data_IF_892958516754
#
_entry.id   IF_892958516754
#
_cell.length_a   1.000
_cell.length_b   1.000
_cell.length_c   1.000
_cell.angle_alpha   90.00
_cell.angle_beta   90.00
_cell.angle_gamma   90.00
#
_symmetry.space_group_name_H-M   'P 1'
#
loop_
_entity.id
_entity.type
_entity.pdbx_description
1 polymer ?
#
# COMPACT_ATOMS: atom_id res chain seq x y z
N UNK A 1 2.46 -10.70 -10.85
CA UNK A 1 3.02 -10.04 -9.18
C UNK A 1 2.02 -8.59 -9.01
N UNK A 2 1.57 -8.19 -7.80
CA UNK A 2 0.76 -7.56 -7.69
C UNK A 2 1.82 -6.14 -7.76
N UNK A 3 1.40 -5.01 -8.35
CA UNK A 3 1.99 -4.15 -8.19
C UNK A 3 0.98 -2.33 -8.71
N UNK A 4 1.03 -1.54 -8.04
CA UNK A 4 1.17 0.22 -8.48
C UNK A 4 2.20 0.85 -8.98
N UNK A 5 2.12 1.09 -9.79
CA UNK A 5 3.05 2.34 -10.24
C UNK A 5 2.46 3.63 -10.42
N UNK A 6 2.65 5.31 -9.93
CA UNK A 6 1.63 6.17 -9.65
C UNK A 6 2.66 7.41 -9.83
N UNK A 7 2.05 8.30 -10.30
CA UNK A 7 3.01 9.44 -10.65
C UNK A 7 2.54 10.26 -9.77
N UNK A 8 3.55 10.98 -8.64
CA UNK A 8 3.49 12.06 -7.70
C UNK A 8 4.21 12.65 -6.74
N UNK A 9 4.28 13.59 -6.90
CA UNK A 9 5.30 14.34 -6.10
C UNK A 9 5.42 14.86 -4.42
N UNK A 10 4.43 14.08 -3.83
CA UNK A 10 4.45 14.02 -2.53
C UNK A 10 5.66 13.25 -1.92
N UNK A 11 5.79 14.31 -1.05
CA UNK A 11 7.46 13.90 -0.53
C UNK A 11 7.25 12.93 0.34
N UNK A 12 8.24 12.02 -0.05
CA UNK A 12 8.29 10.49 1.39
C UNK A 12 8.11 10.78 3.01
N UNK A 13 8.68 11.93 2.84
CA UNK A 13 8.35 11.89 4.52
C UNK A 13 7.47 11.73 5.02
N UNK A 14 6.38 12.50 4.24
CA UNK A 14 5.09 12.79 4.33
C UNK A 14 3.90 11.84 4.86
N UNK A 15 4.74 10.72 3.50
CA UNK A 15 3.91 9.33 3.37
C UNK A 15 4.39 8.71 4.77
N UNK A 16 5.67 8.43 4.71
CA UNK A 16 6.07 7.80 5.94
C UNK A 16 5.78 8.09 7.29
N UNK A 17 5.43 9.57 7.39
CA UNK A 17 4.72 9.84 8.90
C UNK A 17 3.09 9.45 9.35
N UNK A 18 2.75 9.67 7.83
CA UNK A 18 1.47 8.83 7.83
C UNK A 18 0.88 7.38 7.67
N UNK A 19 1.92 7.04 7.95
CA UNK A 19 1.83 5.27 8.07
C UNK A 19 1.98 4.64 9.42
N UNK A 20 1.70 5.80 10.22
CA UNK A 20 1.88 4.91 12.10
C UNK A 20 0.97 4.19 12.20
N UNK A 21 0.82 2.98 12.73
CA UNK A 21 -0.57 2.34 13.29
C UNK A 21 -1.87 2.82 12.74
N UNK A 22 -2.28 2.69 11.68
CA UNK A 22 -3.19 2.25 11.06
C UNK A 22 -4.12 1.34 10.69
N UNK A 23 -4.99 1.42 11.00
CA UNK A 23 -6.45 0.19 11.16
C UNK A 23 -7.29 0.22 10.43
N UNK A 24 -7.49 -0.32 9.00
CA UNK A 24 -8.87 -0.19 8.58
C UNK A 24 -9.28 -1.48 8.18
N UNK A 25 -11.10 -1.38 8.44
CA UNK A 25 -11.72 -2.54 8.73
C UNK A 25 -12.34 -2.42 7.21
N UNK A 26 -12.68 -3.40 6.69
CA UNK A 26 -13.22 -3.72 4.91
C UNK A 26 -14.57 -4.69 5.15
N UNK A 27 -15.67 -4.97 5.14
CA UNK A 27 -16.95 -5.66 5.07
C UNK A 27 -16.43 -6.59 3.85
N UNK A 28 -15.43 -6.02 2.80
CA UNK A 28 -15.48 -6.90 1.51
C UNK A 28 -14.88 -7.94 1.59
N UNK A 29 -15.11 -9.18 0.67
CA UNK A 29 -14.93 -10.89 1.06
C UNK A 29 -15.12 -11.19 2.32
N UNK A 30 -16.35 -11.20 2.81
CA UNK A 30 -16.28 -11.79 4.27
C UNK A 30 -15.52 -10.86 5.30
N UNK A 31 -15.06 -9.93 5.57
CA UNK A 31 -14.62 -8.42 6.03
C UNK A 31 -12.95 -9.16 6.30
N UNK A 32 -12.48 -7.99 6.52
CA UNK A 32 -11.07 -8.09 6.52
C UNK A 32 -10.45 -7.00 7.64
N UNK A 33 -9.42 -7.14 8.29
CA UNK A 33 -8.93 -5.88 8.74
C UNK A 33 -7.01 -5.82 8.17
N UNK A 34 -7.07 -4.51 7.76
CA UNK A 34 -5.22 -4.16 7.52
C UNK A 34 -5.23 -3.05 8.34
N UNK A 35 -3.94 -4.35 9.28
CA UNK A 35 -3.18 -3.42 9.85
C UNK A 35 -1.75 -2.75 9.16
N UNK A 36 -1.81 -1.60 9.15
CA UNK A 36 -0.07 -0.95 8.84
C UNK A 36 0.21 -0.22 9.98
N UNK A 37 0.97 -1.39 10.81
CA UNK A 37 1.78 -1.41 11.94
C UNK A 37 2.82 0.07 12.18
N UNK A 38 3.86 -0.08 11.30
CA UNK A 38 4.72 0.76 11.34
C UNK A 38 5.48 0.75 9.87
N UNK A 39 6.25 2.31 9.40
CA UNK A 39 6.99 2.33 8.20
C UNK A 39 7.85 2.82 8.19
N UNK A 40 8.84 1.99 7.72
CA UNK A 40 10.51 2.36 7.31
C UNK A 40 10.86 2.94 6.61
N UNK A 41 11.58 3.91 6.67
CA UNK A 41 12.27 4.57 5.67
C UNK A 41 13.81 4.65 4.99
N UNK A 42 14.48 4.40 4.09
CA UNK A 42 15.97 4.20 4.11
C UNK A 42 16.80 6.02 4.23
N UNK A 43 18.04 5.53 4.70
CA UNK A 43 18.55 7.11 4.77
C UNK A 43 18.84 8.13 3.16
N UNK A 44 18.44 7.22 2.55
CA UNK A 44 18.28 8.13 0.74
C UNK A 44 16.90 8.46 0.30
N UNK A 45 16.20 8.32 1.57
CA UNK A 45 14.42 8.60 1.26
C UNK A 45 13.93 8.19 -0.16
N UNK A 46 14.47 7.65 -0.36
CA UNK A 46 13.78 6.97 -2.01
C UNK A 46 13.07 5.38 -1.97
N UNK A 47 12.73 4.68 -0.46
CA UNK A 47 12.16 3.51 -0.14
C UNK A 47 11.43 3.37 0.97
N UNK A 48 10.50 3.07 0.81
CA UNK A 48 9.35 2.99 2.20
C UNK A 48 9.10 1.49 2.48
N UNK A 49 8.98 0.59 3.48
CA UNK A 49 8.60 -0.51 3.90
C UNK A 49 7.65 -0.61 4.51
N UNK A 50 6.81 -0.97 4.57
CA UNK A 50 5.27 -0.63 5.80
C UNK A 50 4.83 -2.23 5.91
N UNK A 51 4.89 -2.35 7.18
CA UNK A 51 5.06 -3.93 8.22
C UNK A 51 3.58 -3.78 8.22
N UNK A 52 2.77 -4.61 7.71
CA UNK A 52 1.59 -4.84 7.08
C UNK A 52 0.78 -6.27 7.48
N UNK A 53 -0.39 -6.21 8.46
CA UNK A 53 -0.67 -7.36 8.41
C UNK A 53 -1.89 -7.28 8.26
N UNK A 54 -2.37 -8.52 6.95
CA UNK A 54 -3.77 -8.93 6.70
C UNK A 54 -4.83 -9.57 7.66
N UNK A 55 -5.50 -9.63 8.08
CA UNK A 55 -6.60 -10.86 9.40
C UNK A 55 -8.03 -10.91 8.59
N UNK A 56 -7.79 -11.89 7.51
CA UNK A 56 -9.56 -12.65 7.30
C UNK A 56 -9.78 -13.71 7.58
N UNK A 57 -11.29 -13.69 7.76
CA UNK A 57 -11.72 -15.32 8.16
C UNK A 57 -10.69 -16.41 8.28
N UNK A 58 -10.32 -16.73 9.20
CA UNK A 58 -9.75 -17.92 9.44
C UNK A 58 -7.72 -17.95 9.61
N UNK A 59 -7.45 -16.80 9.12
CA UNK A 59 -6.07 -16.60 9.20
C UNK A 59 -5.44 -15.23 9.03
N UNK A 60 -4.45 -15.05 9.26
CA UNK A 60 -3.54 -13.84 9.35
C UNK A 60 -2.30 -14.13 8.62
N UNK A 61 -2.00 -13.00 7.90
CA UNK A 61 -0.46 -12.67 7.22
C UNK A 61 0.07 -11.73 7.03
N UNK A 62 1.64 -11.34 7.70
CA UNK A 62 2.14 -10.08 7.74
C UNK A 62 3.16 -10.46 6.81
N UNK A 63 3.05 -9.20 6.33
CA UNK A 63 4.14 -8.98 5.07
C UNK A 63 4.44 -7.42 5.09
N UNK A 64 5.94 -6.89 4.56
CA UNK A 64 5.83 -5.59 3.70
C UNK A 64 5.84 -4.99 2.75
N UNK A 65 5.42 -4.18 2.35
CA UNK A 65 4.47 -3.41 1.48
C UNK A 65 5.69 -2.49 1.04
N UNK A 66 6.41 -2.23 0.15
CA UNK A 66 7.43 -1.79 -0.17
C UNK A 66 7.18 -0.83 -1.24
N UNK A 67 7.56 1.12 -1.22
CA UNK A 67 7.44 1.90 -1.70
C UNK A 67 8.75 2.36 -2.39
N UNK A 68 8.85 2.11 -3.36
CA UNK A 68 9.86 2.79 -4.29
C UNK A 68 10.09 4.31 -5.21
N UNK A 69 10.16 5.25 -5.26
CA UNK A 69 10.52 6.61 -5.32
C UNK A 69 11.59 6.66 -6.76
N UNK A 70 11.32 6.77 -7.56
CA UNK A 70 12.40 7.13 -8.70
C UNK A 70 11.78 8.49 -9.54
N UNK A 71 12.47 9.64 -9.24
CA UNK A 71 11.66 10.46 -10.71
C UNK A 71 10.53 11.20 -9.69
N UNK A 72 9.34 11.35 -10.69
CA UNK A 72 8.31 11.10 -10.61
C UNK A 72 7.57 10.36 -10.10
N UNK A 73 7.63 9.00 -10.06
CA UNK A 73 6.87 7.64 -10.28
C UNK A 73 7.65 7.30 -8.75
N UNK A 74 6.09 6.56 -8.00
CA UNK A 74 6.50 5.86 -6.91
C UNK A 74 5.65 4.12 -7.30
N UNK A 75 6.48 3.38 -6.72
CA UNK A 75 6.13 1.88 -7.19
C UNK A 75 5.47 1.40 -6.12
N UNK A 76 4.57 0.68 -5.83
CA UNK A 76 4.07 -0.27 -4.89
C UNK A 76 4.17 -1.54 -4.83
N UNK A 77 4.88 -2.29 -4.28
CA UNK A 77 4.71 -3.70 -4.46
C UNK A 77 5.11 -4.60 -3.18
N UNK A 78 4.50 -5.60 -3.13
CA UNK A 78 4.90 -6.94 -2.14
C UNK A 78 6.19 -6.86 -1.76
N UNK A 79 7.01 -6.54 -0.72
CA UNK A 79 8.25 -6.84 -0.70
C UNK A 79 8.80 -8.17 -1.09
N UNK A 80 9.37 -8.99 -1.59
CA UNK A 80 9.71 -10.39 -2.08
C UNK A 80 10.63 -10.57 -1.13
N UNK A 81 11.19 -10.08 0.14
CA UNK A 81 11.52 -11.65 1.75
C UNK A 81 10.38 -11.77 1.87
N UNK A 82 9.38 -11.13 2.15
CA UNK A 82 8.50 -11.48 2.92
C UNK A 82 7.09 -11.67 2.24
N UNK A 83 7.18 -12.31 1.31
CA UNK A 83 5.90 -12.08 0.28
C UNK A 83 5.01 -13.17 1.12
N UNK A 84 4.10 -12.89 1.01
CA UNK A 84 2.89 -14.12 1.11
C UNK A 84 2.82 -14.87 0.94
N UNK A 85 2.30 -16.24 1.50
CA UNK A 85 2.17 -17.55 0.76
C UNK A 85 1.05 -17.62 -0.29
N UNK A 86 -0.06 -17.14 0.14
CA UNK A 86 -1.67 -16.58 -0.58
C UNK A 86 -1.71 -15.53 -0.60
N UNK A 87 -1.73 -14.93 -2.09
CA UNK A 87 -1.79 -13.54 -2.39
C UNK A 87 -3.38 -12.93 -2.31
N UNK A 88 -4.33 -13.21 -1.41
CA UNK A 88 -5.55 -13.00 -1.76
C UNK A 88 -5.69 -11.88 -1.77
N UNK A 89 -7.04 -12.13 -2.80
CA UNK A 89 -8.25 -10.51 -2.80
C UNK A 89 -7.78 -9.26 -1.50
N UNK A 90 -7.81 -9.35 -0.86
CA UNK A 90 -7.32 -8.58 0.37
C UNK A 90 -5.87 -8.05 0.49
N UNK A 91 -5.27 -9.25 0.42
CA UNK A 91 -3.48 -8.72 0.24
C UNK A 91 -3.35 -7.98 -0.95
N UNK A 92 -4.08 -8.05 -1.90
CA UNK A 92 -3.97 -7.25 -3.37
C UNK A 92 -4.83 -5.63 -2.75
N UNK A 93 -5.95 -5.71 -2.68
CA UNK A 93 -6.30 -4.41 -2.00
C UNK A 93 -5.34 -3.68 -0.98
N UNK A 94 -5.01 -4.01 0.04
CA UNK A 94 -3.77 -3.37 0.76
C UNK A 94 -2.80 -2.56 0.04
N UNK A 95 -2.36 -3.16 -1.30
CA UNK A 95 -1.81 -1.98 -2.12
C UNK A 95 -2.56 -0.86 -2.48
N UNK A 96 -3.98 -1.34 -2.96
CA UNK A 96 -4.68 -0.02 -3.44
C UNK A 96 -5.24 0.85 -2.36
N UNK A 97 -5.18 0.39 -0.93
CA UNK A 97 -5.52 1.11 0.14
C UNK A 97 -4.43 2.24 0.02
N UNK A 98 -3.04 1.62 0.03
CA UNK A 98 -2.02 2.81 0.10
C UNK A 98 -2.15 3.35 -1.00
N UNK A 99 -2.19 3.17 -2.19
CA UNK A 99 -2.37 3.77 -2.92
C UNK A 99 -3.19 5.62 -2.75
N UNK A 100 -4.86 5.07 -2.74
CA UNK A 100 -6.10 5.94 -2.55
C UNK A 100 -5.24 6.80 -1.15
N UNK A 101 -4.54 6.25 0.09
CA UNK A 101 -3.89 7.29 1.37
C UNK A 101 -2.90 7.98 0.69
N UNK A 102 -2.11 8.30 -0.39
CA UNK A 102 -0.84 8.77 -0.70
C UNK A 102 -2.06 9.68 -1.96
N UNK A 103 -3.15 9.41 -2.61
CA UNK A 103 -3.33 10.49 -3.21
C UNK A 103 -4.15 11.75 -2.36
N UNK A 104 -4.84 11.15 -0.95
CA UNK A 104 -5.36 11.67 -0.10
C UNK A 104 -4.47 12.63 0.54
N UNK A 105 -3.03 12.54 0.66
CA UNK A 105 -1.75 13.22 1.34
C UNK A 105 -1.67 14.41 0.25
N UNK A 106 -2.01 14.07 -1.30
CA UNK A 106 -1.77 15.08 -2.03
C UNK A 106 -2.78 16.29 -2.26
N UNK A 107 -2.24 17.27 -1.60
CA UNK A 107 -3.22 18.69 -1.54
C UNK A 107 -3.19 18.59 -2.82
N UNK A 108 -2.47 18.73 -4.29
CA UNK A 108 -2.85 19.68 -5.07
C UNK A 108 -3.49 18.66 -6.14
N UNK A 109 -3.97 17.75 -5.65
CA UNK A 109 -4.68 16.63 -6.76
C UNK A 109 -3.92 16.07 -7.92
N UNK A 110 -2.46 16.23 -8.29
CA UNK A 110 -1.95 15.94 -9.30
C UNK A 110 -1.63 14.26 -8.78
N UNK A 111 -1.76 13.50 -7.99
CA UNK A 111 -0.98 12.21 -8.53
C UNK A 111 -2.08 11.73 -9.12
N UNK A 112 -1.39 10.21 -9.81
CA UNK A 112 -2.87 9.89 -10.78
C UNK A 112 -1.77 8.34 -10.76
N UNK A 113 -2.68 6.92 -11.17
CA UNK A 113 -1.90 6.01 -11.41
C UNK A 113 -1.60 5.81 -12.93
N UNK A 114 -0.26 5.20 -13.15
CA UNK A 114 0.21 5.35 -13.95
C UNK A 114 0.19 3.19 -15.11
N UNK A 115 0.42 2.45 -14.06
CA UNK A 115 0.20 1.47 -14.52
C UNK A 115 -0.14 0.62 -13.29
N UNK A 116 -0.69 -0.32 -13.80
CA UNK A 116 -1.14 -1.56 -12.26
C UNK A 116 -1.88 -2.74 -13.57
N UNK A 117 -1.87 -3.70 -12.38
CA UNK A 117 -2.31 -5.02 -12.98
C UNK A 117 -3.87 -5.51 -11.86
N UNK A 118 -4.00 -4.08 -10.66
CA UNK A 118 -4.88 -3.93 -9.92
C UNK A 118 -6.09 -2.93 -10.44
N UNK A 119 -6.17 -2.82 -11.02
CA UNK A 119 -7.41 -1.74 -11.42
C UNK A 119 -8.76 -1.72 -11.23
N UNK A 120 -9.19 -3.53 -11.35
CA UNK A 120 -10.11 -3.15 -10.80
C UNK A 120 -10.75 -3.20 -9.46
N UNK A 121 -9.65 -3.09 -8.51
CA UNK A 121 -9.54 -2.83 -7.00
C UNK A 121 -9.87 -1.52 -6.50
N UNK A 122 -9.42 -0.89 -7.73
CA UNK A 122 -9.63 0.85 -7.20
C UNK A 122 -10.94 1.11 -7.19
N UNK A 123 -11.66 0.22 -7.86
CA UNK A 123 -13.57 0.58 -8.14
C UNK A 123 -14.30 0.11 -6.83
N UNK A 124 -13.28 -0.74 -6.32
CA UNK A 124 -14.15 -1.72 -4.89
C UNK A 124 -14.12 -0.39 -3.62
N UNK A 125 -15.58 -0.53 -3.32
CA UNK A 125 -15.16 0.49 -1.97
C UNK A 125 -14.77 -0.27 -0.32
N UNK A 126 -14.13 0.16 -0.27
CA UNK A 126 -13.27 -0.58 1.47
C UNK A 126 -13.50 0.43 2.26
#
# INVERSE_FOLDING_TARGET
MPHIIISSRVNFDLIHTNFKGRIIRSNSDGGCIYNFKESFQNTSKDTILINTITIESGFSQNYFIQLIKKSDKITLRLYPITDPKNKTSNIKRSLVIIAKMIFEVDTKGESFVVRTNLQHYFEDKV
#
